data_IF_921528951083
#
_entry.id   IF_921528951083
#
_cell.length_a   1.000
_cell.length_b   1.000
_cell.length_c   1.000
_cell.angle_alpha   90.00
_cell.angle_beta   90.00
_cell.angle_gamma   90.00
#
_symmetry.space_group_name_H-M   'P 1'
#
loop_
_entity.id
_entity.type
_entity.pdbx_description
1 polymer ?
#
# COMPACT_ATOMS: atom_id res chain seq x y z
N UNK A 1 -7.30 -39.74 26.69
CA UNK A 1 -7.80 -38.27 27.11
C UNK A 1 -6.31 -37.82 27.71
N UNK A 2 -5.78 -37.35 25.82
CA UNK A 2 -5.69 -36.37 25.27
C UNK A 2 -5.11 -34.80 26.13
N UNK A 3 -3.97 -34.12 25.74
CA UNK A 3 -3.47 -32.61 25.58
C UNK A 3 -2.05 -33.01 24.34
N UNK A 4 -1.76 -32.56 23.63
CA UNK A 4 -1.42 -31.68 23.21
C UNK A 4 -0.36 -32.10 21.90
N UNK A 5 -1.07 -32.38 20.66
CA UNK A 5 -0.69 -32.52 19.32
C UNK A 5 0.29 -31.17 18.91
N UNK A 6 0.85 -31.07 18.75
CA UNK A 6 1.86 -29.67 17.71
C UNK A 6 3.44 -30.27 17.21
N UNK A 7 3.85 -30.99 16.53
CA UNK A 7 4.64 -30.73 15.58
C UNK A 7 5.60 -31.55 15.17
N UNK A 8 5.07 -31.31 13.67
CA UNK A 8 5.00 -32.61 12.94
C UNK A 8 5.44 -32.24 10.94
N UNK A 9 6.10 -31.02 11.20
CA UNK A 9 6.52 -30.26 9.90
C UNK A 9 7.53 -30.15 8.91
N UNK A 10 8.68 -30.10 10.13
CA UNK A 10 9.99 -29.75 9.76
C UNK A 10 11.06 -30.77 9.85
N UNK A 11 10.52 -32.19 9.18
CA UNK A 11 11.61 -32.71 9.10
C UNK A 11 11.80 -33.38 7.67
N UNK A 12 10.82 -32.89 6.86
CA UNK A 12 10.93 -33.24 5.41
C UNK A 12 12.09 -32.57 4.67
N UNK A 13 12.48 -31.73 4.81
CA UNK A 13 13.26 -31.02 3.81
C UNK A 13 14.81 -30.90 4.03
N UNK A 14 15.32 -31.78 5.27
CA UNK A 14 16.92 -32.12 5.05
C UNK A 14 17.31 -33.54 4.06
N UNK A 15 16.58 -34.00 3.52
CA UNK A 15 17.41 -35.57 3.70
C UNK A 15 17.70 -36.05 1.80
N UNK A 16 17.85 -35.28 1.09
CA UNK A 16 17.85 -35.11 -0.77
C UNK A 16 19.03 -34.21 -1.50
N UNK A 17 20.28 -34.61 -0.56
CA UNK A 17 21.60 -34.12 -1.00
C UNK A 17 23.00 -34.69 -0.36
N UNK A 18 22.65 -35.94 -0.94
CA UNK A 18 23.49 -37.28 -0.76
C UNK A 18 24.07 -37.68 -2.04
N UNK A 19 24.72 -36.45 -2.95
CA UNK A 19 25.32 -37.41 -4.22
C UNK A 19 26.43 -36.04 -4.38
N UNK A 20 27.41 -37.03 -4.54
CA UNK A 20 29.00 -36.86 -5.04
C UNK A 20 29.49 -35.33 -4.34
N UNK A 21 31.19 -35.92 -3.86
CA UNK A 21 31.70 -34.82 -3.47
C UNK A 21 32.68 -34.70 -4.68
N UNK A 22 32.90 -33.59 -5.26
CA UNK A 22 33.58 -33.44 -6.13
C UNK A 22 35.20 -33.48 -5.76
N UNK A 23 36.15 -34.08 -7.03
CA UNK A 23 37.60 -33.77 -6.34
C UNK A 23 38.04 -32.81 -6.47
N UNK A 24 38.89 -32.34 -5.87
CA UNK A 24 40.45 -31.43 -6.43
C UNK A 24 39.84 -30.16 -6.76
N UNK A 25 39.80 -28.62 -6.04
CA UNK A 25 39.56 -27.44 -6.18
C UNK A 25 40.45 -26.13 -5.23
N UNK A 26 40.89 -25.31 -6.48
CA UNK A 26 42.44 -25.08 -5.37
C UNK A 26 41.89 -24.40 -4.26
N UNK A 27 42.92 -24.01 -3.63
CA UNK A 27 42.40 -23.07 -2.07
C UNK A 27 42.41 -21.76 -2.43
N UNK A 28 42.57 -21.43 -3.74
CA UNK A 28 42.19 -20.14 -3.72
C UNK A 28 40.81 -19.28 -3.90
N UNK A 29 39.63 -20.19 -3.81
CA UNK A 29 38.22 -19.99 -3.83
C UNK A 29 37.48 -19.91 -2.20
N UNK A 30 38.35 -19.93 -1.34
CA UNK A 30 37.22 -20.14 -0.19
C UNK A 30 36.98 -19.10 0.42
N UNK A 31 37.90 -17.83 0.19
CA UNK A 31 37.78 -16.68 0.53
C UNK A 31 36.56 -15.92 -0.45
N UNK A 32 35.99 -15.80 -1.40
CA UNK A 32 34.47 -15.68 -1.54
C UNK A 32 33.55 -15.61 -1.09
N UNK A 33 33.68 -16.54 -0.60
CA UNK A 33 31.97 -17.05 0.05
C UNK A 33 31.87 -17.26 1.42
N UNK A 34 32.79 -15.79 2.45
CA UNK A 34 32.32 -15.17 3.58
C UNK A 34 31.98 -14.02 3.24
N UNK A 35 31.85 -13.08 2.12
CA UNK A 35 32.08 -11.55 1.53
C UNK A 35 30.67 -11.57 0.85
N UNK A 36 29.76 -12.21 0.73
CA UNK A 36 28.63 -12.15 0.17
C UNK A 36 27.54 -11.45 1.01
N UNK A 37 27.33 -10.17 1.14
CA UNK A 37 26.00 -9.47 1.91
C UNK A 37 24.88 -10.84 1.67
N UNK A 38 24.38 -10.91 3.49
CA UNK A 38 22.87 -11.38 3.26
C UNK A 38 21.88 -10.78 2.27
N UNK A 39 21.75 -10.66 1.12
CA UNK A 39 21.13 -10.11 0.20
C UNK A 39 19.64 -10.37 0.41
N UNK A 40 19.16 -8.79 1.48
CA UNK A 40 17.71 -9.12 1.59
C UNK A 40 16.98 -9.45 0.89
N UNK A 41 16.69 -10.87 1.51
CA UNK A 41 15.41 -11.90 0.88
C UNK A 41 13.98 -10.78 0.64
N UNK A 42 14.13 -10.02 -0.01
CA UNK A 42 12.76 -8.74 -0.23
C UNK A 42 12.61 -10.17 -1.88
N UNK A 43 10.81 -10.62 -1.61
CA UNK A 43 10.57 -11.49 -2.13
C UNK A 43 10.07 -10.94 -3.68
N UNK A 44 10.34 -11.32 -4.74
CA UNK A 44 10.16 -10.99 -5.97
C UNK A 44 8.31 -10.16 -6.15
N UNK A 45 8.57 -8.84 -6.57
CA UNK A 45 7.71 -8.23 -6.32
C UNK A 45 6.34 -8.45 -7.30
N UNK A 46 5.67 -9.30 -8.27
CA UNK A 46 4.54 -10.19 -7.95
C UNK A 46 4.03 -11.29 -6.94
N UNK A 47 5.18 -11.50 -6.01
CA UNK A 47 4.68 -12.21 -4.71
C UNK A 47 4.22 -11.36 -3.87
N UNK A 48 5.16 -10.15 -3.80
CA UNK A 48 4.17 -9.00 -2.91
C UNK A 48 3.16 -9.26 -3.22
N UNK A 49 2.96 -8.52 -4.08
CA UNK A 49 1.47 -8.03 -4.60
C UNK A 49 0.35 -9.35 -4.62
N UNK A 50 0.57 -10.36 -5.01
CA UNK A 50 -0.47 -12.04 -4.71
C UNK A 50 -0.55 -11.85 -3.41
N UNK A 51 0.33 -11.49 -2.60
CA UNK A 51 0.43 -11.64 -1.07
C UNK A 51 -1.02 -10.66 0.02
N UNK A 52 -0.82 -9.24 -1.16
CA UNK A 52 -1.72 -8.26 -0.87
C UNK A 52 -3.06 -8.68 -1.30
N UNK A 53 -2.79 -9.08 -2.48
CA UNK A 53 -4.52 -9.49 -2.73
C UNK A 53 -4.87 -10.52 -2.39
N UNK A 54 -4.35 -11.30 -1.24
CA UNK A 54 -4.59 -12.38 -0.52
C UNK A 54 -5.67 -11.70 0.53
N UNK A 55 -5.19 -10.44 0.95
CA UNK A 55 -5.89 -9.90 1.91
C UNK A 55 -7.64 -9.61 1.60
N UNK A 56 -9.03 -10.20 2.29
CA UNK A 56 -10.05 -10.26 2.00
C UNK A 56 -10.90 -8.78 1.54
N UNK A 57 -9.63 -7.58 2.34
CA UNK A 57 -10.55 -6.43 1.85
C UNK A 57 -9.66 -6.38 0.52
N UNK A 58 -9.04 -6.50 -0.09
CA UNK A 58 -8.27 -6.39 -1.27
C UNK A 58 -8.89 -7.28 -2.66
N UNK A 59 -9.37 -7.97 -2.23
CA UNK A 59 -10.12 -9.26 -3.12
C UNK A 59 -11.15 -8.47 -3.88
N UNK A 60 -11.81 -7.20 -3.54
CA UNK A 60 -13.07 -6.24 -4.13
C UNK A 60 -12.46 -5.04 -4.33
N UNK A 61 -12.88 -4.41 -5.62
CA UNK A 61 -12.34 -3.35 -5.96
C UNK A 61 -12.67 -2.40 -5.00
N UNK A 62 -11.47 -1.34 -5.02
CA UNK A 62 -11.90 0.16 -4.24
C UNK A 62 -12.93 0.94 -4.45
N UNK A 63 -13.64 0.66 -5.45
CA UNK A 63 -14.15 1.66 -5.75
C UNK A 63 -15.60 1.20 -6.36
N UNK A 64 -16.10 -0.04 -6.45
CA UNK A 64 -17.26 -0.74 -7.09
C UNK A 64 -17.29 -2.51 -6.41
N UNK A 65 -18.13 -3.23 -6.31
CA UNK A 65 -18.16 -4.56 -5.74
C UNK A 65 -17.81 -5.70 -6.75
N UNK A 66 -16.50 -4.89 -7.67
CA UNK A 66 -16.08 -6.07 -8.49
C UNK A 66 -14.92 -6.94 -8.10
N UNK A 67 -15.06 -7.96 -8.08
CA UNK A 67 -13.64 -9.21 -7.13
C UNK A 67 -12.93 -9.32 -7.87
N UNK A 68 -11.53 -9.52 -7.74
CA UNK A 68 -10.62 -9.88 -8.59
C UNK A 68 -9.82 -8.59 -9.05
N UNK A 69 -9.52 -7.53 -8.25
CA UNK A 69 -9.08 -6.62 -9.06
C UNK A 69 -7.93 -7.16 -9.66
N UNK A 70 -7.48 -6.44 -10.88
CA UNK A 70 -6.30 -6.30 -11.37
C UNK A 70 -5.57 -5.56 -11.52
N UNK A 71 -6.35 -4.38 -11.24
CA UNK A 71 -5.20 -2.90 -11.39
C UNK A 71 -5.26 -2.47 -10.28
N UNK A 72 -4.34 -1.58 -10.07
CA UNK A 72 -4.31 -1.40 -8.72
C UNK A 72 -3.63 0.58 -9.20
N UNK A 73 -3.98 1.44 -7.99
CA UNK A 73 -3.49 2.76 -7.86
C UNK A 73 -2.34 2.90 -6.98
N UNK A 74 -1.20 3.30 -7.19
CA UNK A 74 -0.11 3.55 -6.45
C UNK A 74 0.01 4.71 -5.64
N UNK A 75 -0.77 5.59 -5.94
CA UNK A 75 -1.00 6.90 -4.99
C UNK A 75 -1.88 6.92 -3.97
N UNK A 76 -2.53 5.67 -3.80
CA UNK A 76 -3.24 5.01 -2.65
C UNK A 76 -2.95 4.28 -2.01
N UNK A 77 -2.16 2.76 -2.64
CA UNK A 77 -1.58 1.44 -2.71
C UNK A 77 -3.22 0.74 -2.42
N UNK A 78 -4.06 0.81 -3.09
CA UNK A 78 -5.16 0.16 -3.36
C UNK A 78 -5.68 -0.58 -4.65
N UNK A 79 -5.45 -1.78 -4.47
CA UNK A 79 -6.68 -2.15 -5.64
C UNK A 79 -8.12 -2.29 -6.39
N UNK A 80 -7.90 -2.20 -7.51
CA UNK A 80 -8.92 -1.92 -8.15
C UNK A 80 -9.48 -2.83 -9.55
N UNK A 81 -10.88 -2.77 -10.27
CA UNK A 81 -10.96 -3.56 -11.62
C UNK A 81 -11.33 -2.73 -12.57
N UNK A 82 -10.56 -3.11 -14.00
CA UNK A 82 -10.13 -2.91 -14.73
C UNK A 82 -11.29 -1.46 -15.81
N UNK A 83 -12.66 -1.11 -15.33
CA UNK A 83 -13.46 -0.38 -15.76
C UNK A 83 -13.13 0.80 -15.02
N UNK A 84 -13.49 0.93 -13.29
CA UNK A 84 -12.79 1.90 -12.31
C UNK A 84 -11.34 2.25 -12.81
N UNK A 85 -10.14 0.95 -13.23
CA UNK A 85 -8.97 1.76 -13.61
C UNK A 85 -8.74 2.88 -15.10
N UNK A 86 -9.96 2.85 -15.62
CA UNK A 86 -10.34 3.73 -16.60
C UNK A 86 -10.29 4.84 -16.46
N UNK A 87 -11.49 4.81 -15.31
CA UNK A 87 -11.92 6.05 -15.08
C UNK A 87 -11.01 6.84 -13.98
N UNK A 88 -10.20 6.20 -13.09
CA UNK A 88 -8.99 6.55 -12.40
C UNK A 88 -7.68 7.22 -13.38
N UNK A 89 -7.45 6.71 -15.09
CA UNK A 89 -6.43 7.47 -15.68
C UNK A 89 -7.27 8.92 -16.11
N UNK A 90 -8.47 8.87 -16.03
CA UNK A 90 -9.04 10.43 -16.36
C UNK A 90 -8.98 11.38 -15.35
N UNK A 91 -8.75 10.96 -14.03
CA UNK A 91 -8.13 12.37 -13.33
C UNK A 91 -6.83 12.52 -14.05
N UNK A 92 -6.08 12.05 -14.22
CA UNK A 92 -4.75 12.23 -14.51
C UNK A 92 -3.52 11.43 -13.29
N UNK A 93 -2.32 11.68 -13.70
CA UNK A 93 -1.47 10.83 -12.96
C UNK A 93 -1.28 11.27 -11.74
N UNK A 94 -1.46 12.66 -11.92
CA UNK A 94 -0.94 13.46 -10.05
C UNK A 94 -1.90 13.41 -9.52
N UNK A 95 -3.37 12.70 -9.39
CA UNK A 95 -4.68 12.12 -8.88
C UNK A 95 -3.94 10.62 -8.45
N UNK A 96 -3.94 9.76 -9.42
CA UNK A 96 -3.83 8.55 -9.60
C UNK A 96 -3.06 7.63 -10.61
N UNK A 97 -1.80 7.09 -10.00
CA UNK A 97 -0.93 6.67 -10.76
C UNK A 97 -1.19 4.72 -10.86
N UNK A 98 -1.90 4.88 -11.89
CA UNK A 98 -2.33 3.26 -12.68
C UNK A 98 -1.48 2.55 -12.68
N UNK A 99 -1.34 1.48 -12.51
CA UNK A 99 -0.46 0.15 -13.21
C UNK A 99 -1.29 -1.27 -12.81
N UNK A 100 -0.93 -1.91 -14.28
CA UNK A 100 -1.60 -3.25 -13.70
C UNK A 100 -1.25 -4.11 -12.82
N UNK A 101 -1.61 -5.27 -12.13
CA UNK A 101 -0.66 -5.87 -10.95
C UNK A 101 0.38 -6.99 -12.32
N UNK A 102 -0.31 -7.45 -13.02
CA UNK A 102 0.34 -8.32 -14.15
C UNK A 102 1.21 -8.09 -14.92
N UNK A 103 0.60 -7.01 -15.78
CA UNK A 103 1.24 -6.64 -17.16
C UNK A 103 2.51 -5.70 -17.17
N UNK A 104 2.55 -4.65 -15.87
CA UNK A 104 3.42 -3.49 -15.45
C UNK A 104 4.86 -4.37 -14.72
N UNK A 105 6.00 -3.80 -14.83
CA UNK A 105 6.93 -3.48 -14.20
C UNK A 105 6.66 -2.65 -12.69
N UNK A 106 6.91 -3.12 -11.74
CA UNK A 106 6.83 -2.27 -10.75
C UNK A 106 8.43 -2.36 -9.70
N UNK A 107 8.63 -1.38 -9.53
CA UNK A 107 9.47 -0.80 -8.61
C UNK A 107 9.44 -0.90 -7.35
N UNK A 108 10.58 -1.06 -6.47
CA UNK A 108 10.58 -1.42 -4.91
C UNK A 108 9.91 -0.31 -4.28
N UNK A 109 9.89 0.88 -4.43
CA UNK A 109 8.87 1.72 -4.11
C UNK A 109 7.76 1.94 -4.29
N UNK A 110 6.95 1.89 -5.25
CA UNK A 110 5.79 1.50 -5.99
C UNK A 110 4.88 0.27 -5.09
N UNK A 111 6.16 -0.50 -5.25
CA UNK A 111 5.52 -1.83 -3.88
C UNK A 111 5.45 -1.24 -2.28
N UNK A 112 6.29 -0.84 -2.13
CA UNK A 112 6.00 -0.35 -0.19
C UNK A 112 5.20 0.85 -0.10
N UNK A 113 4.97 0.99 -1.62
CA UNK A 113 3.05 2.12 -1.38
C UNK A 113 1.69 1.51 -1.14
N UNK A 114 2.03 0.22 -1.87
CA UNK A 114 1.24 -1.07 -1.74
C UNK A 114 0.87 -1.50 -0.47
N UNK A 115 2.15 -1.71 0.02
CA UNK A 115 2.21 -2.76 1.53
C UNK A 115 1.41 -1.33 2.51
N UNK A 116 1.70 0.22 1.79
CA UNK A 116 1.18 0.95 3.63
C UNK A 116 0.21 1.31 3.17
N UNK A 117 -0.47 1.07 1.78
CA UNK A 117 -1.95 1.67 1.88
C UNK A 117 -2.57 -0.12 2.34
N UNK A 118 -3.59 -0.36 1.18
CA UNK A 118 -4.21 -1.68 1.13
C UNK A 118 -5.71 -0.75 1.26
N UNK A 119 -6.48 -1.86 0.79
CA UNK A 119 -8.17 -1.10 0.38
C UNK A 119 -8.93 -0.64 1.71
N UNK A 120 -8.30 -1.81 2.62
CA UNK A 120 -9.67 -1.13 3.90
C UNK A 120 -9.40 0.08 4.56
N UNK A 121 -7.60 0.46 4.84
CA UNK A 121 -7.13 1.79 5.23
C UNK A 121 -6.97 2.69 4.88
N UNK A 122 -7.39 2.78 3.50
CA UNK A 122 -8.00 3.93 2.77
C UNK A 122 -9.38 4.24 2.66
N UNK A 123 -10.19 3.10 3.08
CA UNK A 123 -11.35 2.85 3.25
C UNK A 123 -11.87 4.08 4.35
N UNK A 124 -11.70 3.23 5.12
CA UNK A 124 -11.63 3.78 6.84
C UNK A 124 -11.01 5.19 6.87
N UNK A 125 -10.04 5.38 5.93
CA UNK A 125 -9.53 7.06 6.62
C UNK A 125 -10.55 7.73 5.32
N UNK A 126 -10.79 7.32 4.25
CA UNK A 126 -12.38 8.27 3.90
C UNK A 126 -13.02 8.36 4.37
N UNK A 127 -13.48 7.63 4.80
CA UNK A 127 -14.94 7.43 5.77
C UNK A 127 -14.54 8.36 7.16
N UNK A 128 -13.50 8.81 7.82
CA UNK A 128 -13.68 9.73 8.80
C UNK A 128 -13.72 10.97 8.88
N UNK A 129 -13.98 11.27 7.26
CA UNK A 129 -13.93 12.68 6.45
C UNK A 129 -15.25 12.61 6.16
N UNK A 130 -15.98 11.93 6.13
CA UNK A 130 -17.11 12.14 5.82
C UNK A 130 -17.51 11.69 4.46
N UNK A 131 -16.91 10.96 3.71
CA UNK A 131 -17.37 10.22 2.24
C UNK A 131 -17.78 9.06 2.76
N UNK A 132 -18.57 9.01 1.82
CA UNK A 132 -19.36 7.19 1.62
C UNK A 132 -18.45 6.55 0.41
N UNK A 133 -17.88 5.43 0.81
CA UNK A 133 -17.59 4.60 -0.39
C UNK A 133 -18.19 4.73 -1.52
N UNK A 134 -19.13 4.41 -1.63
CA UNK A 134 -19.84 4.32 -3.13
C UNK A 134 -19.78 5.90 -3.77
N UNK A 135 -19.51 6.83 -2.93
CA UNK A 135 -19.47 8.26 -3.77
C UNK A 135 -18.32 8.00 -5.29
N UNK A 136 -18.96 8.56 -6.32
CA UNK A 136 -18.18 8.52 -7.77
C UNK A 136 -16.83 8.86 -7.43
N UNK A 137 -16.14 7.64 -8.01
CA UNK A 137 -14.54 8.33 -8.76
C UNK A 137 -14.27 9.79 -8.29
N UNK A 138 -14.82 10.45 -9.41
CA UNK A 138 -13.76 11.73 -9.57
C UNK A 138 -14.34 12.61 -8.46
N UNK A 139 -15.77 12.42 -7.96
CA UNK A 139 -15.75 13.32 -6.68
C UNK A 139 -14.70 13.16 -5.96
N UNK A 140 -14.66 11.62 -5.39
CA UNK A 140 -14.13 11.06 -4.18
C UNK A 140 -12.77 11.02 -4.35
N UNK A 141 -11.61 11.39 -5.15
CA UNK A 141 -10.50 11.32 -5.80
C UNK A 141 -10.20 12.99 -5.66
N UNK A 142 -10.81 13.81 -5.60
CA UNK A 142 -10.64 15.26 -5.70
C UNK A 142 -10.75 16.06 -4.14
N UNK A 143 -11.19 14.95 -3.66
CA UNK A 143 -11.55 15.35 -1.65
C UNK A 143 -10.19 15.52 -1.28
N UNK A 144 -10.46 16.78 -0.52
CA UNK A 144 -9.14 17.32 0.75
C UNK A 144 -9.04 15.90 1.17
N UNK A 145 -9.72 15.02 1.68
CA UNK A 145 -9.35 13.46 2.38
C UNK A 145 -8.35 12.46 1.38
N UNK A 146 -8.63 12.53 0.17
CA UNK A 146 -7.98 11.60 -0.72
C UNK A 146 -6.75 12.61 -0.89
N UNK A 147 -6.44 14.05 -0.82
CA UNK A 147 -5.06 14.29 -1.36
C UNK A 147 -4.32 14.67 -0.09
N UNK A 148 -5.03 13.87 1.44
CA UNK A 148 -3.93 14.15 2.75
C UNK A 148 -3.68 12.19 2.38
N UNK A 149 -4.16 11.52 1.89
CA UNK A 149 -4.35 9.71 2.01
C UNK A 149 -3.03 10.12 0.94
N UNK A 150 -2.95 10.71 0.28
CA UNK A 150 -1.83 10.79 -1.64
C UNK A 150 -0.53 11.19 -0.23
N UNK A 151 -0.66 12.07 0.46
CA UNK A 151 0.93 12.85 1.12
C UNK A 151 1.39 12.45 2.18
N UNK A 152 0.30 11.49 2.33
CA UNK A 152 0.66 10.25 3.48
C UNK A 152 1.46 8.92 3.56
N UNK A 153 1.02 8.50 2.20
CA UNK A 153 1.17 7.45 1.51
C UNK A 153 2.87 7.53 1.01
N UNK A 154 3.05 9.05 0.25
CA UNK A 154 4.39 9.72 -0.23
C UNK A 154 4.97 9.77 1.26
N UNK A 155 4.70 10.64 2.40
CA UNK A 155 5.56 10.52 2.87
C UNK A 155 6.28 9.35 3.93
N UNK A 156 5.70 8.60 4.35
CA UNK A 156 5.37 6.83 4.41
C UNK A 156 6.58 6.36 3.94
N UNK A 157 6.35 6.47 2.56
CA UNK A 157 7.65 5.72 1.74
C UNK A 157 8.75 6.31 1.54
N UNK A 158 8.90 7.42 1.68
CA UNK A 158 10.01 8.26 2.34
C UNK A 158 10.27 7.92 3.56
N UNK A 159 9.96 7.74 4.50
CA UNK A 159 10.36 7.00 5.78
C UNK A 159 10.15 8.64 6.62
N UNK A 160 9.50 9.52 6.08
CA UNK A 160 9.32 10.47 6.83
C UNK A 160 8.33 10.44 7.95
N UNK A 161 8.02 11.41 8.84
CA UNK A 161 7.18 11.13 9.99
C UNK A 161 6.28 11.69 9.94
N UNK A 162 5.19 11.17 9.39
CA UNK A 162 3.24 11.70 9.61
C UNK A 162 2.39 12.02 10.53
N UNK A 163 2.32 13.50 10.59
CA UNK A 163 1.30 13.71 11.04
C UNK A 163 -0.01 14.20 10.89
N UNK A 164 -1.23 13.34 11.08
CA UNK A 164 -2.69 13.30 10.49
C UNK A 164 -3.15 14.87 10.82
N UNK A 165 -3.45 15.88 9.89
CA UNK A 165 -3.96 17.01 9.73
C UNK A 165 -5.82 16.85 10.94
N UNK A 166 -5.76 17.88 11.20
CA UNK A 166 -7.10 17.88 11.63
C UNK A 166 -8.15 17.15 10.91
N UNK A 167 -9.00 16.01 11.79
CA UNK A 167 -9.95 15.85 10.86
C UNK A 167 -11.39 16.89 10.45
N UNK A 168 -11.50 17.24 9.12
CA UNK A 168 -12.73 18.54 8.93
C UNK A 168 -13.13 17.25 7.77
N UNK A 169 -14.36 17.51 8.49
CA UNK A 169 -15.82 16.56 7.36
C UNK A 169 -16.29 17.45 6.45
N UNK A 170 -15.92 17.09 5.56
CA UNK A 170 -16.49 17.20 3.84
C UNK A 170 -17.73 16.85 3.85
N UNK A 171 -18.71 18.30 3.40
CA UNK A 171 -20.33 17.81 2.87
C UNK A 171 -20.04 17.51 1.23
N UNK A 172 -20.52 16.62 0.93
CA UNK A 172 -20.85 16.54 -0.50
C UNK A 172 -21.90 16.84 -1.13
N UNK A 173 -22.28 17.86 -1.73
CA UNK A 173 -23.59 18.31 -1.74
C UNK A 173 -23.58 18.48 -2.98
N UNK A 174 -24.37 17.63 -3.94
CA UNK A 174 -24.80 18.08 -5.41
C UNK A 174 -23.22 17.73 -6.54
N UNK A 175 -22.69 16.94 -6.44
CA UNK A 175 -21.05 16.66 -7.14
C UNK A 175 -20.51 17.70 -7.04
N UNK A 176 -20.25 18.68 -6.19
CA UNK A 176 -19.23 19.61 -5.43
C UNK A 176 -18.83 19.67 -4.40
N UNK A 177 -17.52 19.97 -4.23
CA UNK A 177 -17.11 19.61 -2.51
C UNK A 177 -17.07 21.27 -1.68
N UNK A 178 -18.01 21.26 -0.93
CA UNK A 178 -18.19 22.43 -0.27
C UNK A 178 -17.56 22.05 1.37
N UNK A 179 -16.01 22.73 1.49
CA UNK A 179 -15.23 22.84 2.76
C UNK A 179 -16.39 23.46 3.73
N UNK A 180 -16.84 22.51 4.92
CA UNK A 180 -17.83 24.07 5.86
C UNK A 180 -16.57 23.66 6.47
N UNK A 181 -15.77 24.79 6.98
CA UNK A 181 -15.00 25.25 8.22
C UNK A 181 -15.86 25.67 9.12
N UNK A 182 -16.66 24.38 9.79
CA UNK A 182 -17.05 23.77 11.18
C UNK A 182 -15.94 24.53 12.06
N UNK A 183 -15.82 25.98 12.77
CA UNK A 183 -15.45 26.55 13.59
C UNK A 183 -16.08 26.03 14.99
N UNK A 184 -16.13 25.03 15.31
CA UNK A 184 -15.97 24.65 16.62
C UNK A 184 -14.60 24.90 17.24
N UNK A 185 -14.84 26.63 17.45
CA UNK A 185 -14.22 26.82 19.22
C UNK A 185 -12.57 26.46 19.00
N UNK A 186 -11.81 26.54 18.33
CA UNK A 186 -10.63 26.62 18.78
C UNK A 186 -9.84 28.15 18.52
N UNK A 187 -9.98 28.04 19.58
CA UNK A 187 -9.35 30.16 19.82
C UNK A 187 -7.81 29.55 18.95
N UNK A 188 -7.84 30.40 18.12
CA UNK A 188 -6.34 30.32 17.44
C UNK A 188 -5.11 30.80 18.41
N UNK A 189 -4.23 29.99 18.70
CA UNK A 189 -3.06 29.93 18.90
C UNK A 189 -2.23 30.53 17.87
N UNK A 190 -2.36 31.75 17.03
CA UNK A 190 -1.32 32.08 15.86
C UNK A 190 0.02 31.78 17.13
N UNK A 191 1.02 31.28 16.49
CA UNK A 191 2.73 31.53 17.51
C UNK A 191 3.02 32.74 16.72
N UNK A 192 2.92 33.84 18.12
CA UNK A 192 4.06 35.02 17.10
C UNK A 192 5.43 34.29 17.69
N UNK A 193 5.62 34.75 16.53
CA UNK A 193 7.39 34.60 16.38
C UNK A 193 8.11 35.54 16.53
N UNK A 194 8.06 36.22 18.12
CA UNK A 194 9.22 37.21 18.35
C UNK A 194 10.41 37.02 17.43
N UNK A 195 11.40 37.83 17.47
CA UNK A 195 13.03 38.08 17.38
C UNK A 195 13.99 37.27 16.55
N UNK A 196 14.82 38.22 15.65
CA UNK A 196 15.41 39.03 15.88
C UNK A 196 15.72 39.56 14.15
#
# INVERSE_FOLDING_TARGET
>A
MAFFHLTHSYKIACQVIKLQEPPHLSPFTFLSLYFYPFQNLTLPGSRRLRELQSQPENKICMDCSQKNPQWASISYGVFMCLECSSKHRGLGIHISFVRSVTMDSWSEIQLKKMELGENERVNQFILQYGIPEETNIVTKYNTNAASVYRDRIQSLTEGKLWRNPPVVKETIRSGYIRVIIIIINLRWVVGEREEW
#
